data_IF_316963262329
#
_entry.id   IF_316963262329
#
_cell.length_a   1.000
_cell.length_b   1.000
_cell.length_c   1.000
_cell.angle_alpha   90.00
_cell.angle_beta   90.00
_cell.angle_gamma   90.00
#
_symmetry.space_group_name_H-M   'P 1'
#
loop_
_entity.id
_entity.type
_entity.pdbx_description
1 polymer ?
#
# COMPACT_ATOMS: atom_id res chain seq x y z
N UNK A 1 17.59 -3.02 -2.71
CA UNK A 1 16.96 -4.35 -1.56
C UNK A 1 15.59 -4.25 -2.86
N UNK A 2 14.52 -5.35 -3.44
CA UNK A 2 13.51 -5.12 -4.26
C UNK A 2 12.80 -6.08 -2.95
N UNK A 3 11.38 -5.65 -2.61
CA UNK A 3 10.97 -6.26 -1.64
C UNK A 3 9.93 -6.89 -2.06
N UNK A 4 9.68 -8.24 -2.18
CA UNK A 4 8.75 -9.26 -2.51
C UNK A 4 7.35 -8.95 -1.70
N UNK A 5 6.31 -8.50 -2.57
CA UNK A 5 4.74 -9.13 -1.39
C UNK A 5 4.23 -10.35 -2.86
N UNK A 6 3.11 -10.70 -1.75
CA UNK A 6 2.02 -11.66 -2.79
C UNK A 6 0.86 -10.98 -2.91
N UNK A 7 0.79 -11.07 -3.66
CA UNK A 7 -1.12 -10.87 -3.58
C UNK A 7 -2.80 -11.52 -3.89
N UNK A 8 -3.15 -11.08 -3.42
CA UNK A 8 -4.91 -11.94 -3.40
C UNK A 8 -5.90 -11.11 -4.03
N UNK A 9 -6.53 -11.57 -4.99
CA UNK A 9 -7.34 -10.72 -5.74
C UNK A 9 -9.20 -11.90 -5.71
N UNK A 10 -10.36 -11.95 -4.90
CA UNK A 10 -11.10 -12.49 -4.60
C UNK A 10 -12.23 -11.53 -5.59
N UNK A 11 -12.79 -11.40 -6.72
CA UNK A 11 -13.86 -11.32 -6.76
C UNK A 11 -15.28 -11.40 -6.34
N UNK A 12 -16.52 -10.44 -6.12
CA UNK A 12 -17.64 -10.77 -5.26
C UNK A 12 -18.24 -11.84 -6.02
N UNK A 13 -17.80 -12.50 -7.12
CA UNK A 13 -18.88 -13.88 -7.20
C UNK A 13 -18.11 -15.30 -7.36
N UNK A 14 -16.68 -14.88 -7.02
CA UNK A 14 -16.01 -15.63 -6.49
C UNK A 14 -15.48 -16.05 -5.24
N UNK A 15 -15.59 -14.95 -4.41
CA UNK A 15 -16.27 -15.31 -2.68
C UNK A 15 -17.21 -16.32 -1.85
N UNK A 16 -17.16 -16.85 -1.40
CA UNK A 16 -17.92 -17.05 -0.52
C UNK A 16 -19.73 -16.52 0.44
N UNK A 17 -19.29 -15.43 0.23
CA UNK A 17 -20.12 -14.50 0.30
C UNK A 17 -20.69 -13.42 -0.10
N UNK A 18 -19.97 -13.01 -1.12
CA UNK A 18 -20.35 -12.03 -2.16
C UNK A 18 -19.46 -10.66 -1.82
N UNK A 19 -18.50 -10.77 -0.76
CA UNK A 19 -17.86 -9.79 -0.52
C UNK A 19 -16.60 -9.79 -1.61
N UNK A 20 -16.35 -8.65 -1.83
CA UNK A 20 -15.20 -8.24 -2.53
C UNK A 20 -13.44 -8.23 -1.61
N UNK A 21 -12.72 -9.47 -1.93
CA UNK A 21 -11.34 -9.31 -1.22
C UNK A 21 -9.90 -9.01 -1.94
N UNK A 22 -9.04 -7.61 -0.89
CA UNK A 22 -8.09 -7.97 -1.77
C UNK A 22 -7.38 -7.70 -0.28
N UNK A 23 -6.22 -9.01 -0.17
CA UNK A 23 -5.17 -8.69 0.04
C UNK A 23 -3.66 -8.83 -0.10
N UNK A 24 -2.84 -8.73 0.53
CA UNK A 24 -1.77 -8.77 0.24
C UNK A 24 -0.69 -8.41 1.71
N UNK A 25 0.39 -9.73 1.29
CA UNK A 25 1.52 -9.59 2.41
C UNK A 25 2.41 -8.40 1.80
N UNK A 26 2.93 -8.15 2.81
CA UNK A 26 4.23 -6.72 2.88
C UNK A 26 5.34 -7.61 3.15
N UNK A 27 6.14 -7.48 2.85
CA UNK A 27 7.61 -8.07 3.01
C UNK A 27 8.77 -7.59 3.77
N UNK A 28 8.89 -6.96 4.56
CA UNK A 28 10.29 -6.73 5.10
C UNK A 28 11.45 -7.11 4.31
N UNK A 29 12.67 -6.43 4.03
CA UNK A 29 14.37 -7.12 3.86
C UNK A 29 14.95 -7.93 5.16
N UNK A 30 15.21 -8.94 4.32
CA UNK A 30 15.56 -10.43 5.13
C UNK A 30 16.38 -10.04 6.26
N UNK A 31 16.28 -9.70 7.50
CA UNK A 31 16.50 -9.75 8.79
C UNK A 31 16.15 -8.36 9.37
N UNK A 32 15.56 -7.77 8.72
CA UNK A 32 14.70 -6.19 9.44
C UNK A 32 13.31 -6.88 9.46
N UNK A 33 13.07 -5.84 10.93
CA UNK A 33 11.22 -6.14 11.95
C UNK A 33 10.89 -4.68 11.32
N UNK A 34 9.90 -4.55 10.33
CA UNK A 34 9.55 -3.01 10.43
C UNK A 34 8.28 -3.26 11.19
N UNK A 35 7.79 -2.69 12.16
CA UNK A 35 7.00 -2.80 12.95
C UNK A 35 5.82 -1.70 12.25
N UNK A 36 4.34 -2.23 11.98
CA UNK A 36 3.35 -1.84 11.96
C UNK A 36 2.13 -2.05 12.25
N UNK A 37 1.43 -0.14 12.30
CA UNK A 37 0.84 0.00 13.09
C UNK A 37 -0.72 0.59 12.59
N UNK A 38 -1.68 -0.03 12.40
CA UNK A 38 -3.25 0.29 11.76
C UNK A 38 -3.43 2.05 12.18
N UNK A 39 -3.60 2.94 11.49
CA UNK A 39 -4.20 3.88 11.58
C UNK A 39 -5.47 4.35 10.89
N UNK A 40 -6.20 5.35 11.35
CA UNK A 40 -7.06 5.87 10.82
C UNK A 40 -6.54 7.58 10.70
N UNK A 41 -6.80 7.99 8.98
CA UNK A 41 -6.73 9.35 9.28
C UNK A 41 -8.10 9.88 8.87
N UNK A 42 -8.05 11.15 9.29
CA UNK A 42 -9.09 12.62 9.13
C UNK A 42 -8.73 13.22 8.05
N UNK A 43 -9.59 13.90 7.85
CA UNK A 43 -9.53 14.55 6.63
C UNK A 43 -8.71 16.00 7.25
N UNK A 44 -8.50 16.69 8.27
CA UNK A 44 -8.04 17.35 9.04
C UNK A 44 -6.60 16.88 8.96
N UNK A 45 -6.28 15.84 9.47
CA UNK A 45 -4.84 15.42 9.26
C UNK A 45 -4.09 14.95 7.74
N UNK A 46 -4.80 15.32 6.77
CA UNK A 46 -3.92 15.26 5.49
C UNK A 46 -3.57 16.27 4.82
N UNK A 47 -2.29 16.21 4.61
CA UNK A 47 -1.75 17.45 3.51
C UNK A 47 -2.46 17.95 2.61
N UNK A 48 -2.85 18.94 2.38
CA UNK A 48 -3.04 19.74 1.12
C UNK A 48 -2.11 19.89 0.02
N UNK A 49 -0.71 19.32 0.74
CA UNK A 49 0.71 19.98 -0.31
C UNK A 49 1.68 18.64 0.27
N UNK A 50 1.61 17.38 -0.22
CA UNK A 50 2.39 16.21 0.15
C UNK A 50 4.04 16.64 -0.55
N UNK A 51 5.08 16.63 0.07
CA UNK A 51 6.63 16.45 -0.34
C UNK A 51 7.03 14.91 -0.28
N UNK A 52 7.37 13.93 -0.80
CA UNK A 52 7.91 12.58 -0.81
C UNK A 52 9.31 12.44 0.08
N UNK A 53 9.25 11.73 0.44
CA UNK A 53 10.50 11.94 1.77
C UNK A 53 11.72 11.37 0.58
N UNK A 54 11.52 10.15 -0.34
CA UNK A 54 12.70 9.42 -0.86
C UNK A 54 12.79 10.18 -2.29
N UNK A 55 11.91 11.01 -3.03
CA UNK A 55 12.31 11.36 -4.02
C UNK A 55 12.22 12.69 -4.25
N UNK A 56 11.81 13.23 -3.08
CA UNK A 56 11.50 15.37 -2.88
C UNK A 56 10.33 15.73 -4.03
N UNK A 57 9.64 14.67 -4.33
CA UNK A 57 8.39 14.97 -5.33
C UNK A 57 7.37 15.59 -4.17
N UNK A 58 6.45 17.49 -4.83
CA UNK A 58 5.68 17.78 -4.45
C UNK A 58 4.68 17.66 -4.85
N UNK A 59 3.20 17.41 -4.38
CA UNK A 59 2.28 17.13 -5.00
C UNK A 59 0.92 18.00 -4.43
N UNK A 60 0.43 18.95 -4.99
CA UNK A 60 -0.89 20.00 -4.34
C UNK A 60 -2.12 18.99 -4.40
N UNK A 61 -2.92 17.89 -3.22
CA UNK A 61 -3.89 17.54 -3.22
C UNK A 61 -5.05 18.59 -2.68
N UNK A 62 -5.84 17.52 -3.26
CA UNK A 62 -7.39 18.50 -3.46
C UNK A 62 -7.93 18.62 -2.08
N UNK A 63 -8.41 20.10 -1.71
CA UNK A 63 -8.99 20.36 -0.13
C UNK A 63 -10.34 19.44 0.21
N UNK A 64 -10.83 18.51 -0.31
CA UNK A 64 -11.87 17.83 -0.17
C UNK A 64 -11.48 16.17 0.20
N UNK A 65 -10.56 15.97 1.23
CA UNK A 65 -10.09 14.53 1.40
C UNK A 65 -11.15 13.98 2.05
N UNK A 66 -11.37 12.26 2.09
CA UNK A 66 -12.26 11.87 2.87
C UNK A 66 -10.90 10.82 3.94
N UNK A 67 -11.50 10.68 5.05
CA UNK A 67 -11.26 9.65 6.38
C UNK A 67 -11.03 8.39 5.37
N UNK A 68 -10.18 7.70 5.76
CA UNK A 68 -9.15 6.70 5.44
C UNK A 68 -8.15 5.69 6.46
N UNK A 69 -8.46 4.21 6.06
CA UNK A 69 -7.42 3.56 6.53
C UNK A 69 -6.11 3.47 6.31
N UNK A 70 -4.78 3.35 7.46
CA UNK A 70 -3.30 2.91 6.36
C UNK A 70 -2.78 1.94 7.25
N UNK A 71 -2.05 1.11 6.89
CA UNK A 71 -0.96 0.77 7.42
C UNK A 71 0.63 1.33 7.88
N UNK A 72 0.89 2.10 8.04
CA UNK A 72 1.83 2.54 7.83
C UNK A 72 2.98 2.04 8.97
N UNK A 73 4.38 2.41 8.71
CA UNK A 73 5.47 1.95 9.13
C UNK A 73 5.41 2.51 11.20
N UNK A 74 5.49 1.98 12.00
CA UNK A 74 6.02 2.70 13.18
C UNK A 74 6.86 2.98 13.21
N UNK A 75 8.42 2.89 12.60
CA UNK A 75 9.51 3.39 12.96
C UNK A 75 9.70 4.20 11.49
N UNK A 76 10.26 5.65 11.61
CA UNK A 76 10.25 6.73 11.09
C UNK A 76 11.77 6.63 10.50
N UNK A 77 11.59 6.53 8.79
CA UNK A 77 12.60 6.50 7.98
C UNK A 77 12.74 6.93 6.57
N UNK A 78 11.27 5.98 5.99
CA UNK A 78 11.32 6.38 4.20
C UNK A 78 10.24 7.02 4.06
N UNK A 79 9.55 7.98 4.98
CA UNK A 79 8.48 8.49 4.54
C UNK A 79 7.00 7.74 5.77
N UNK A 80 5.69 8.25 5.02
CA UNK A 80 4.81 7.95 5.91
C UNK A 80 4.06 6.08 4.99
N UNK A 81 4.91 5.45 4.05
CA UNK A 81 4.67 4.10 4.30
C UNK A 81 2.94 3.68 4.40
N UNK A 82 2.11 4.47 3.76
CA UNK A 82 0.65 4.39 4.23
C UNK A 82 0.48 2.35 3.20
N UNK A 83 1.09 2.02 3.08
CA UNK A 83 0.72 0.36 2.64
C UNK A 83 -0.80 0.17 1.57
N UNK A 84 -1.54 -0.15 2.51
CA UNK A 84 -2.94 -0.30 1.93
C UNK A 84 -3.78 0.52 3.17
N UNK A 85 -4.91 0.51 2.58
CA UNK A 85 -6.29 1.05 2.76
C UNK A 85 -7.65 1.34 1.90
N UNK A 86 -8.63 1.25 3.18
CA UNK A 86 -10.02 1.87 2.67
C UNK A 86 -10.57 3.00 2.73
N UNK A 87 -11.25 3.76 1.92
CA UNK A 87 -11.46 5.31 2.36
C UNK A 87 -13.34 4.63 2.38
N UNK A 88 -13.91 5.87 2.93
CA UNK A 88 -15.55 5.74 3.71
C UNK A 88 -16.18 5.50 2.78
N UNK A 89 -15.59 5.43 1.60
CA UNK A 89 -16.51 5.03 0.42
C UNK A 89 -16.42 3.72 0.23
N UNK A 90 -15.58 3.12 0.79
CA UNK A 90 -15.49 1.55 0.41
C UNK A 90 -14.09 0.97 -0.72
N UNK A 91 -13.93 1.96 -0.84
CA UNK A 91 -13.02 2.20 -1.98
C UNK A 91 -11.60 1.59 -1.16
N UNK A 92 -11.11 0.24 -2.28
CA UNK A 92 -9.55 -0.05 -1.53
C UNK A 92 -8.57 0.21 -2.42
N UNK A 93 -7.49 0.77 -2.09
CA UNK A 93 -6.23 1.00 -2.54
C UNK A 93 -4.70 -0.14 -2.02
N UNK A 94 -3.94 -0.48 -2.80
CA UNK A 94 -2.94 -0.60 -2.40
C UNK A 94 -1.71 -0.83 -3.10
N UNK A 95 -0.44 -1.11 -2.84
CA UNK A 95 0.80 -1.27 -4.20
C UNK A 95 1.26 -2.33 -3.69
N UNK A 96 1.93 -2.97 -4.65
CA UNK A 96 2.67 -4.33 -5.46
C UNK A 96 3.95 -4.21 -5.99
N UNK A 97 4.88 -4.46 -6.01
CA UNK A 97 6.72 -4.40 -6.01
C UNK A 97 6.47 -5.53 -7.21
N UNK A 98 6.60 -5.54 -8.58
CA UNK A 98 6.34 -7.05 -9.38
C UNK A 98 8.19 -7.46 -9.85
N UNK A 99 8.21 -8.56 -9.36
CA UNK A 99 9.02 -9.20 -9.97
C UNK A 99 9.60 -9.37 -11.48
N UNK A 100 9.61 -9.02 -12.15
CA UNK A 100 9.87 -9.55 -13.63
C UNK A 100 10.77 -10.09 -13.45
N UNK A 101 11.33 -11.64 -13.59
CA UNK A 101 12.42 -12.61 -13.70
C UNK A 101 12.04 -12.93 -15.51
N UNK A 102 12.62 -12.05 -16.45
CA UNK A 102 12.69 -12.55 -17.74
C UNK A 102 13.03 -14.09 -17.85
N UNK A 103 12.13 -14.97 -17.82
CA UNK A 103 12.66 -16.16 -18.38
C UNK A 103 13.10 -16.26 -20.08
N UNK A 104 14.06 -15.89 -20.29
CA UNK A 104 14.95 -16.32 -21.31
C UNK A 104 14.70 -17.60 -21.64
N UNK A 105 13.70 -18.29 -22.00
CA UNK A 105 13.70 -19.84 -22.35
C UNK A 105 14.62 -20.01 -23.26
N UNK A 106 15.95 -20.27 -23.13
CA UNK A 106 16.35 -21.24 -24.21
C UNK A 106 16.26 -22.19 -24.20
N UNK A 107 15.45 -22.43 -25.41
CA UNK A 107 15.44 -24.00 -25.73
C UNK A 107 16.68 -24.40 -25.70
N UNK A 108 16.45 -26.11 -25.32
CA UNK A 108 17.48 -26.62 -25.57
C UNK A 108 16.65 -27.97 -25.49
#
# INVERSE_FOLDING_TARGET
MRMPCTTILVGKNASYDGSTLVARNEDSSNGVFEPKRMRVVHPDEQPRVYTSVLSHLTVELPDNPMRYTSVPDVVPGHGIWAEAGFNELNVHVRTETLTQRARRARSS
#
